data_IF_879335201987
#
_entry.id   IF_879335201987
#
_cell.length_a   1.000
_cell.length_b   1.000
_cell.length_c   1.000
_cell.angle_alpha   90.00
_cell.angle_beta   90.00
_cell.angle_gamma   90.00
#
_symmetry.space_group_name_H-M   'P 1'
#
loop_
_entity.id
_entity.type
_entity.pdbx_description
1 polymer ?
#
# COMPACT_ATOMS: atom_id res chain seq x y z
N UNK A 1 36.36 17.35 -25.90
CA UNK A 1 36.23 17.05 -24.32
C UNK A 1 35.53 16.27 -23.65
N UNK A 2 34.89 15.57 -24.47
CA UNK A 2 33.48 14.50 -24.86
C UNK A 2 34.09 12.75 -24.56
N UNK A 3 35.26 12.67 -25.69
CA UNK A 3 36.24 12.09 -25.86
C UNK A 3 36.71 10.48 -25.32
N UNK A 4 37.03 11.31 -23.47
CA UNK A 4 37.21 10.56 -22.62
C UNK A 4 36.47 9.27 -21.69
N UNK A 5 35.56 9.40 -22.23
CA UNK A 5 33.83 8.57 -21.78
C UNK A 5 34.15 7.13 -22.25
N UNK A 6 34.46 7.11 -23.72
CA UNK A 6 34.06 5.93 -24.69
C UNK A 6 34.99 4.45 -24.68
N UNK A 7 36.54 5.12 -24.32
CA UNK A 7 37.71 4.58 -25.04
C UNK A 7 38.30 4.00 -23.66
N UNK A 8 38.10 4.93 -22.58
CA UNK A 8 39.59 4.98 -21.40
C UNK A 8 38.89 5.35 -20.16
N UNK A 9 37.79 4.25 -19.93
CA UNK A 9 37.32 4.60 -18.57
C UNK A 9 37.65 3.66 -17.17
N UNK A 10 38.73 3.20 -17.76
CA UNK A 10 39.68 2.40 -16.27
C UNK A 10 41.15 3.71 -16.10
N UNK A 11 41.02 4.66 -17.32
CA UNK A 11 42.71 5.56 -17.41
C UNK A 11 41.75 7.09 -16.68
N UNK A 12 40.40 6.97 -17.05
CA UNK A 12 39.97 8.20 -16.49
C UNK A 12 39.53 8.12 -14.60
N UNK A 13 39.34 6.68 -14.43
CA UNK A 13 39.00 6.23 -12.99
C UNK A 13 40.57 6.55 -11.96
N UNK A 14 41.55 6.06 -12.95
CA UNK A 14 43.13 6.22 -12.18
C UNK A 14 43.47 7.78 -12.10
N UNK A 15 42.85 8.54 -13.25
CA UNK A 15 43.19 9.78 -12.89
C UNK A 15 42.49 10.74 -11.55
N UNK A 16 41.20 10.21 -11.14
CA UNK A 16 40.58 10.84 -10.64
C UNK A 16 41.07 10.50 -9.29
N UNK A 17 41.22 9.13 -8.98
CA UNK A 17 42.26 8.68 -7.76
C UNK A 17 43.05 8.98 -7.74
N UNK A 18 44.01 9.38 -8.97
CA UNK A 18 44.88 9.87 -8.18
C UNK A 18 45.10 11.60 -7.94
N UNK A 19 43.83 11.82 -8.20
CA UNK A 19 43.64 13.89 -7.05
C UNK A 19 43.18 13.21 -5.88
N UNK A 20 42.22 12.47 -5.60
CA UNK A 20 41.58 12.08 -4.39
C UNK A 20 43.20 11.43 -3.74
N UNK A 21 43.85 10.94 -4.57
CA UNK A 21 44.97 10.50 -3.32
C UNK A 21 46.09 11.30 -3.29
N UNK A 22 46.02 12.61 -3.94
CA UNK A 22 47.21 14.44 -3.59
C UNK A 22 46.16 15.08 -2.51
N UNK A 23 44.89 15.05 -2.31
CA UNK A 23 43.79 15.82 -1.91
C UNK A 23 43.59 15.20 -0.04
N UNK A 24 43.66 13.67 -0.72
CA UNK A 24 43.40 13.30 1.00
C UNK A 24 44.12 12.19 1.61
N UNK A 25 45.88 11.88 0.45
CA UNK A 25 46.94 11.03 0.90
C UNK A 25 46.11 9.24 1.44
N UNK A 26 47.13 9.09 0.65
CA UNK A 26 47.35 7.25 0.24
C UNK A 26 46.72 6.80 1.88
N UNK A 27 47.04 7.21 2.76
CA UNK A 27 46.52 6.76 4.26
C UNK A 27 45.42 6.72 4.36
N UNK A 28 44.60 7.58 3.74
CA UNK A 28 43.20 8.01 4.08
C UNK A 28 42.01 6.90 4.15
N UNK A 29 41.94 6.89 2.25
CA UNK A 29 41.35 5.91 1.53
C UNK A 29 41.25 4.69 2.52
N UNK A 30 42.43 3.76 2.63
CA UNK A 30 41.98 2.11 3.80
C UNK A 30 41.81 2.34 5.22
N UNK A 31 42.10 3.74 5.47
CA UNK A 31 40.95 3.77 7.23
C UNK A 31 39.73 4.33 6.90
N UNK A 32 39.17 4.95 5.61
CA UNK A 32 37.58 5.21 5.83
C UNK A 32 37.15 4.19 5.36
N UNK A 33 38.02 3.05 4.33
CA UNK A 33 37.30 1.81 3.57
C UNK A 33 37.34 0.70 4.54
N UNK A 34 38.35 0.75 5.43
CA UNK A 34 37.60 -0.12 7.06
C UNK A 34 36.70 0.46 7.22
N UNK A 35 36.40 1.82 8.08
CA UNK A 35 35.32 2.13 8.78
C UNK A 35 34.06 2.01 8.47
N UNK A 36 33.69 2.30 6.91
CA UNK A 36 32.39 2.44 5.69
C UNK A 36 32.53 0.55 5.82
N UNK A 37 33.73 -0.30 5.59
CA UNK A 37 32.87 -2.03 5.70
C UNK A 37 32.67 -2.48 6.81
N UNK A 38 33.65 -2.13 7.91
CA UNK A 38 33.06 -2.39 9.70
C UNK A 38 31.25 -1.62 9.72
N UNK A 39 31.22 -0.33 9.41
CA UNK A 39 29.62 0.17 9.17
C UNK A 39 28.72 -0.64 8.32
N UNK A 40 29.18 -1.14 6.98
CA UNK A 40 28.31 -1.56 6.37
C UNK A 40 27.66 -3.32 6.91
N UNK A 41 28.72 -3.58 7.39
CA UNK A 41 29.02 -4.96 7.91
C UNK A 41 27.74 -5.61 8.96
N UNK A 42 27.85 -4.42 10.07
CA UNK A 42 27.16 -3.90 11.02
C UNK A 42 25.36 -3.72 10.68
N UNK A 43 25.37 -2.76 9.57
CA UNK A 43 24.18 -2.24 8.60
C UNK A 43 23.39 -3.51 8.40
N UNK A 44 24.63 -4.64 7.82
CA UNK A 44 23.58 -6.17 6.75
C UNK A 44 23.28 -6.46 8.13
N UNK A 45 24.78 -6.90 9.07
CA UNK A 45 23.67 -7.44 10.08
C UNK A 45 22.83 -7.55 10.84
N UNK A 46 22.40 -6.29 11.44
CA UNK A 46 21.51 -5.32 12.07
C UNK A 46 20.27 -6.10 11.00
N UNK A 47 20.17 -5.65 9.43
CA UNK A 47 19.19 -5.75 9.08
C UNK A 47 19.15 -7.35 8.73
N UNK A 48 19.70 -7.89 8.60
CA UNK A 48 19.52 -9.82 8.93
C UNK A 48 18.68 -10.20 9.94
N UNK A 49 18.88 -10.14 11.13
CA UNK A 49 18.60 -9.98 11.94
C UNK A 49 16.75 -9.50 12.08
N UNK A 50 16.38 -8.52 12.00
CA UNK A 50 15.87 -7.86 11.57
C UNK A 50 14.60 -8.35 10.65
N UNK A 51 14.98 -8.87 9.57
CA UNK A 51 14.66 -9.61 8.19
C UNK A 51 14.08 -11.02 8.71
N UNK A 52 15.29 -11.94 9.65
CA UNK A 52 14.68 -12.92 10.09
C UNK A 52 14.06 -12.88 11.37
N UNK A 53 13.55 -11.93 12.09
CA UNK A 53 12.20 -11.82 12.89
C UNK A 53 11.17 -11.35 12.21
N UNK A 54 11.06 -10.70 11.10
CA UNK A 54 9.82 -10.32 10.80
C UNK A 54 9.22 -11.44 9.49
N UNK A 55 10.66 -12.10 9.38
CA UNK A 55 10.06 -13.52 8.52
C UNK A 55 9.46 -14.23 9.43
N UNK A 56 9.78 -14.39 10.89
CA UNK A 56 9.74 -15.55 11.04
C UNK A 56 8.04 -15.38 12.31
N UNK A 57 8.42 -13.99 12.47
CA UNK A 57 6.75 -13.38 12.67
C UNK A 57 6.10 -14.08 12.17
N UNK A 58 5.96 -13.74 10.74
CA UNK A 58 4.86 -13.75 9.19
C UNK A 58 5.22 -14.97 9.35
N UNK A 59 5.58 -15.94 9.33
CA UNK A 59 5.39 -17.43 9.21
C UNK A 59 4.95 -17.63 10.34
N UNK A 60 5.52 -17.15 11.69
CA UNK A 60 3.59 -17.61 12.86
C UNK A 60 2.72 -17.19 12.65
N UNK A 61 2.81 -15.82 12.11
CA UNK A 61 0.93 -15.17 12.07
C UNK A 61 0.30 -15.99 10.69
N UNK A 62 1.57 -16.49 9.83
CA UNK A 62 0.87 -17.55 8.88
C UNK A 62 0.37 -18.89 8.67
N UNK A 63 0.96 -19.26 10.13
CA UNK A 63 0.04 -20.57 10.65
C UNK A 63 -0.70 -20.40 11.39
N UNK A 64 -0.35 -19.31 12.14
CA UNK A 64 -2.12 -19.05 13.21
C UNK A 64 -3.12 -18.58 12.25
N UNK A 65 -2.89 -17.76 11.35
CA UNK A 65 -4.17 -17.41 10.54
C UNK A 65 -3.97 -18.50 9.64
N UNK A 66 -4.75 -19.54 9.65
CA UNK A 66 -4.12 -20.69 8.46
C UNK A 66 -5.10 -20.34 6.91
N UNK A 67 -3.88 -19.68 6.90
CA UNK A 67 -3.66 -18.89 4.99
C UNK A 67 -3.24 -19.52 4.25
N UNK A 68 -3.34 -20.92 4.13
CA UNK A 68 -3.31 -21.68 2.88
C UNK A 68 -4.76 -22.62 3.22
N UNK A 69 -5.01 -22.46 4.51
CA UNK A 69 -7.25 -23.09 3.76
C UNK A 69 -7.74 -21.85 3.54
N UNK A 70 -7.40 -20.75 3.89
CA UNK A 70 -8.45 -19.43 3.33
C UNK A 70 -8.06 -18.82 2.19
N UNK A 71 -6.54 -19.04 1.31
CA UNK A 71 -6.45 -19.18 0.02
C UNK A 71 -7.12 -19.74 -0.97
N UNK A 72 -7.01 -21.27 -0.48
CA UNK A 72 -7.84 -22.43 -0.92
C UNK A 72 -8.74 -22.32 -1.36
N UNK A 73 -9.87 -21.92 0.22
CA UNK A 73 -11.58 -21.21 -0.12
C UNK A 73 -11.18 -20.02 -1.07
N UNK A 74 -10.54 -19.37 -1.08
CA UNK A 74 -10.88 -18.14 -1.93
C UNK A 74 -10.50 -18.51 -2.87
N UNK A 75 -9.59 -19.19 -3.39
CA UNK A 75 -9.55 -19.94 -5.06
C UNK A 75 -10.32 -20.37 -5.62
N UNK A 76 -11.38 -21.20 -4.81
CA UNK A 76 -12.37 -22.07 -5.00
C UNK A 76 -13.77 -21.21 -5.23
N UNK A 77 -13.95 -20.22 -4.44
CA UNK A 77 -14.90 -19.59 -4.53
C UNK A 77 -15.18 -18.15 -5.58
N UNK A 78 -13.54 -17.97 -6.10
CA UNK A 78 -13.35 -17.03 -7.26
C UNK A 78 -13.12 -17.62 -8.45
N UNK A 79 -12.72 -18.77 -8.25
CA UNK A 79 -12.88 -19.33 -9.84
C UNK A 79 -14.11 -19.88 -10.43
N UNK A 80 -15.17 -20.27 -9.70
CA UNK A 80 -16.21 -21.10 -9.81
C UNK A 80 -16.99 -20.34 -10.51
N UNK A 81 -17.20 -18.52 -9.91
CA UNK A 81 -17.67 -17.75 -10.54
C UNK A 81 -17.67 -17.30 -11.93
N UNK A 82 -16.19 -17.15 -12.19
CA UNK A 82 -14.93 -16.69 -12.89
C UNK A 82 -15.59 -17.25 -14.49
N UNK A 83 -15.36 -19.08 -13.92
CA UNK A 83 -15.67 -19.95 -15.34
C UNK A 83 -17.07 -20.10 -16.00
N UNK A 84 -17.87 -19.48 -15.00
CA UNK A 84 -19.45 -19.54 -15.31
C UNK A 84 -19.36 -18.49 -16.63
N UNK A 85 -18.74 -17.49 -15.87
CA UNK A 85 -19.33 -16.11 -16.86
C UNK A 85 -18.25 -16.20 -18.11
N UNK A 86 -17.03 -16.71 -17.82
CA UNK A 86 -16.14 -17.04 -19.44
C UNK A 86 -16.97 -18.18 -20.22
N UNK A 87 -17.63 -18.79 -19.73
CA UNK A 87 -18.43 -19.74 -20.39
C UNK A 87 -19.70 -19.29 -20.94
N UNK A 88 -20.41 -18.86 -20.35
CA UNK A 88 -21.31 -17.68 -20.45
C UNK A 88 -21.51 -16.90 -22.11
N UNK A 89 -20.11 -16.20 -21.88
CA UNK A 89 -19.50 -14.77 -22.85
C UNK A 89 -19.47 -15.71 -24.17
N UNK A 90 -18.58 -16.63 -23.64
CA UNK A 90 -18.14 -17.92 -24.84
C UNK A 90 -19.42 -18.41 -25.70
N UNK A 91 -20.35 -19.00 -25.07
CA UNK A 91 -22.10 -19.54 -25.27
C UNK A 91 -22.27 -18.09 -25.92
N UNK A 92 -22.28 -17.38 -25.38
CA UNK A 92 -22.98 -15.87 -26.47
C UNK A 92 -22.41 -15.44 -27.51
N UNK A 93 -21.12 -15.93 -27.77
CA UNK A 93 -20.21 -15.38 -28.84
C UNK A 93 -20.55 -16.89 -30.37
N UNK A 94 -20.80 -17.69 -29.61
CA UNK A 94 -21.04 -18.72 -30.97
C UNK A 94 -23.11 -19.10 -31.22
N UNK A 95 -23.66 -18.54 -29.96
CA UNK A 95 -25.61 -18.53 -29.78
C UNK A 95 -25.56 -17.08 -30.26
N UNK A 96 -26.28 -16.68 -31.17
CA UNK A 96 -26.60 -14.90 -31.79
C UNK A 96 -27.51 -14.93 -30.54
N UNK A 97 -28.04 -13.52 -30.31
CA UNK A 97 -29.34 -13.09 -29.72
C UNK A 97 -29.38 -12.46 -28.19
N UNK A 98 -28.51 -11.63 -27.36
CA UNK A 98 -29.01 -11.13 -26.08
C UNK A 98 -30.00 -11.00 -26.37
N UNK A 99 -30.99 -11.70 -25.55
CA UNK A 99 -31.78 -11.22 -25.34
C UNK A 99 -32.69 -9.26 -24.27
N UNK A 100 -32.06 -8.72 -24.74
CA UNK A 100 -32.26 -7.42 -23.60
C UNK A 100 -33.82 -7.20 -23.89
N UNK A 101 -34.07 -7.14 -22.25
CA UNK A 101 -35.65 -6.60 -22.05
C UNK A 101 -35.33 -5.19 -21.63
N UNK A 102 -36.54 -4.33 -22.34
CA UNK A 102 -35.87 -2.98 -22.34
C UNK A 102 -36.21 -2.51 -21.56
N UNK A 103 -35.20 -1.13 -20.51
CA UNK A 103 -35.38 -0.67 -19.70
C UNK A 103 -36.97 -0.17 -19.16
N UNK A 104 -37.19 -0.04 -17.66
CA UNK A 104 -38.21 0.36 -17.71
C UNK A 104 -38.68 1.72 -17.82
N UNK A 105 -39.37 2.32 -18.24
CA UNK A 105 -39.82 4.11 -18.52
C UNK A 105 -39.64 4.78 -17.19
N UNK A 106 -39.02 5.32 -17.19
CA UNK A 106 -38.97 5.91 -15.54
C UNK A 106 -39.57 7.44 -15.97
N UNK A 107 -40.87 7.32 -15.43
CA UNK A 107 -41.73 8.15 -14.96
C UNK A 107 -40.85 9.11 -13.69
N UNK A 108 -41.11 10.52 -14.04
CA UNK A 108 -40.11 10.96 -13.04
C UNK A 108 -41.36 11.35 -11.76
N UNK A 109 -41.11 12.06 -11.17
CA UNK A 109 -41.92 12.07 -9.80
C UNK A 109 -42.18 13.27 -9.76
N UNK A 110 -43.30 13.76 -9.66
CA UNK A 110 -43.90 15.09 -9.88
C UNK A 110 -43.75 15.17 -8.15
N UNK A 111 -42.49 16.62 -8.45
CA UNK A 111 -42.17 17.23 -7.25
C UNK A 111 -43.50 17.61 -6.47
N UNK A 112 -43.66 17.20 -4.82
CA UNK A 112 -44.52 17.60 -4.06
C UNK A 112 -44.26 19.30 -4.38
N UNK A 113 -45.41 19.87 -4.25
CA UNK A 113 -45.11 21.47 -4.32
C UNK A 113 -45.63 21.70 -2.46
N UNK A 114 -44.21 22.32 -2.47
CA UNK A 114 -43.49 23.07 -1.09
C UNK A 114 -45.03 24.34 -0.80
N UNK A 115 -46.06 23.95 0.24
CA UNK A 115 -46.51 24.64 1.35
C UNK A 115 -45.60 24.93 2.39
N UNK A 116 -45.58 26.46 1.71
CA UNK A 116 -44.68 27.49 2.99
C UNK A 116 -45.47 27.36 4.19
N UNK A 117 -45.61 26.43 4.98
CA UNK A 117 -46.23 26.64 6.19
C UNK A 117 -45.45 27.71 7.23
N UNK A 118 -45.43 29.00 7.44
CA UNK A 118 -44.96 29.49 8.33
C UNK A 118 -45.13 29.51 9.85
N UNK A 119 -44.89 28.76 10.72
CA UNK A 119 -45.40 28.86 12.34
C UNK A 119 -44.02 29.28 13.18
N UNK A 120 -44.33 29.89 14.24
CA UNK A 120 -43.49 31.15 14.74
C UNK A 120 -42.49 30.20 15.87
N UNK A 121 -41.26 30.72 15.96
CA UNK A 121 -40.29 30.85 16.89
C UNK A 121 -40.80 30.58 18.91
N UNK A 122 -40.74 29.67 18.90
CA UNK A 122 -40.57 29.16 20.57
C UNK A 122 -39.24 29.22 21.48
N UNK A 123 -38.72 30.40 22.07
CA UNK A 123 -37.49 30.21 22.71
C UNK A 123 -37.76 30.02 23.85
N UNK A 124 -37.61 28.86 24.48
CA UNK A 124 -37.35 29.08 26.30
C UNK A 124 -36.56 28.26 26.84
N UNK A 125 -35.36 28.69 27.53
CA UNK A 125 -35.13 28.07 28.64
C UNK A 125 -34.04 26.87 28.40
N UNK A 126 -32.59 27.79 28.56
CA UNK A 126 -31.05 26.92 29.07
C UNK A 126 -31.41 26.37 30.43
N UNK A 127 -30.42 25.63 31.33
CA UNK A 127 -29.60 25.34 32.70
C UNK A 127 -30.06 24.12 33.61
N UNK A 128 -29.63 23.00 33.48
CA UNK A 128 -29.44 22.63 34.50
C UNK A 128 -27.91 21.95 34.80
N UNK A 129 -27.27 22.10 35.65
CA UNK A 129 -26.05 21.30 36.21
C UNK A 129 -25.39 19.79 36.21
N UNK A 130 -24.56 19.38 36.25
CA UNK A 130 -23.74 18.79 37.29
C UNK A 130 -24.20 18.02 38.47
N UNK A 131 -24.16 16.98 38.33
CA UNK A 131 -24.04 15.78 39.64
C UNK A 131 -23.16 15.02 39.91
N UNK A 132 -21.68 15.35 40.17
CA UNK A 132 -20.79 14.35 40.56
C UNK A 132 -21.32 14.27 42.16
N UNK A 133 -21.93 13.63 42.58
CA UNK A 133 -22.10 12.89 44.28
C UNK A 133 -21.59 11.21 44.15
N UNK A 134 -20.23 11.00 44.73
CA UNK A 134 -20.70 10.12 45.79
C UNK A 134 -19.14 10.83 46.71
N UNK A 135 -18.92 10.36 47.70
CA UNK A 135 -18.48 10.76 49.46
C UNK A 135 -17.47 9.37 49.62
N UNK A 136 -16.21 9.76 50.22
CA UNK A 136 -15.77 9.00 51.63
C UNK A 136 -15.04 7.96 51.50
N UNK A 137 -13.89 7.20 51.85
CA UNK A 137 -13.76 7.92 53.39
C UNK A 137 -11.78 7.59 53.11
#
# INVERSE_FOLDING_TARGET
MLMFLSGVAGSEIFVILLFVLIFFGANSIPGLARTLGRGFRQIKDASQEIQDEISKSTQNMKKDLNLEGRARNLQDSIQRPLDQMAQDIEEGLEGGVVHRKPPRQYVAPQAPQKQEETKPMDQDTTTNSENKNTPEA
#
